data_IF_967475933717
#
_entry.id   IF_967475933717
#
_cell.length_a   1.000
_cell.length_b   1.000
_cell.length_c   1.000
_cell.angle_alpha   90.00
_cell.angle_beta   90.00
_cell.angle_gamma   90.00
#
_symmetry.space_group_name_H-M   'P 1'
#
loop_
_entity.id
_entity.type
_entity.pdbx_description
1 polymer ?
#
# COMPACT_ATOMS: atom_id res chain seq x y z
N UNK A 1 10.39 6.91 -0.69
CA UNK A 1 9.04 5.95 -0.88
C UNK A 1 9.07 5.22 -2.22
N UNK A 2 10.00 4.85 -3.05
CA UNK A 2 9.95 4.00 -4.11
C UNK A 2 8.83 4.40 -5.26
N UNK A 3 8.85 5.68 -5.20
CA UNK A 3 7.70 5.90 -6.53
C UNK A 3 6.30 5.16 -6.25
N UNK A 4 6.09 4.73 -4.78
CA UNK A 4 4.56 3.80 -4.15
C UNK A 4 3.71 4.52 -3.50
N UNK A 5 2.50 4.77 -3.89
CA UNK A 5 1.14 5.13 -2.51
C UNK A 5 1.67 4.62 -1.07
N UNK A 6 1.78 5.43 -0.11
CA UNK A 6 1.99 4.46 0.80
C UNK A 6 1.12 4.20 1.66
N UNK A 7 -0.12 3.97 0.69
CA UNK A 7 -1.32 2.70 1.33
C UNK A 7 -1.12 1.74 0.50
N UNK A 8 -1.56 1.65 -0.73
CA UNK A 8 -2.10 0.97 -1.54
C UNK A 8 -0.54 0.40 -1.88
N UNK A 9 0.19 1.04 -2.07
CA UNK A 9 1.51 0.73 -3.00
C UNK A 9 1.28 0.82 -4.45
N UNK A 10 0.31 0.91 -4.70
CA UNK A 10 0.12 1.42 -6.43
C UNK A 10 1.57 2.33 -6.90
N UNK A 11 1.59 2.27 -8.13
CA UNK A 11 2.50 2.98 -8.82
C UNK A 11 1.98 4.45 -8.68
N UNK A 12 3.03 5.64 -8.60
CA UNK A 12 2.70 7.34 -8.92
C UNK A 12 3.66 7.28 -9.14
N UNK A 13 3.34 8.86 -10.24
CA UNK A 13 4.00 9.33 -11.49
C UNK A 13 5.36 10.02 -10.28
N UNK A 14 6.56 10.02 -10.90
CA UNK A 14 7.70 11.66 -10.63
C UNK A 14 7.09 12.27 -10.80
N UNK A 15 6.57 13.38 -11.80
CA UNK A 15 6.10 14.09 -12.54
C UNK A 15 5.16 14.40 -12.16
N UNK A 16 4.94 15.76 -12.29
CA UNK A 16 3.04 16.49 -12.48
C UNK A 16 3.52 16.38 -13.86
N UNK A 17 2.16 15.71 -14.65
CA UNK A 17 1.46 15.62 -15.91
C UNK A 17 1.23 17.31 -15.53
N UNK A 18 1.67 17.61 -16.78
CA UNK A 18 1.43 19.13 -17.40
C UNK A 18 0.42 19.92 -16.94
N UNK A 19 1.59 21.22 -16.78
CA UNK A 19 0.44 22.26 -15.92
C UNK A 19 -0.57 22.68 -16.49
N UNK A 20 -0.93 22.13 -18.17
CA UNK A 20 -2.19 21.83 -18.66
C UNK A 20 -3.63 21.11 -17.62
N UNK A 21 -2.93 19.46 -17.11
CA UNK A 21 -3.54 18.76 -16.90
C UNK A 21 -3.29 19.12 -15.09
N UNK A 22 -3.35 20.25 -14.32
CA UNK A 22 -3.59 20.08 -12.72
C UNK A 22 -4.44 18.91 -12.37
N UNK A 23 -5.74 19.19 -12.95
CA UNK A 23 -6.47 18.51 -12.40
C UNK A 23 -6.51 16.90 -12.33
N UNK A 24 -5.51 16.20 -13.18
CA UNK A 24 -5.25 14.64 -13.72
C UNK A 24 -3.80 14.58 -12.40
N UNK A 25 -2.93 15.10 -11.12
CA UNK A 25 -2.14 15.08 -10.44
C UNK A 25 -2.62 13.57 -9.86
N UNK A 26 -1.98 12.43 -10.11
CA UNK A 26 -2.38 11.08 -9.21
C UNK A 26 -1.49 10.91 -7.92
N UNK A 27 -0.61 12.29 -7.83
CA UNK A 27 -0.07 11.64 -6.28
C UNK A 27 -0.11 13.49 -5.41
N UNK A 28 -0.69 12.95 -4.37
CA UNK A 28 -1.20 13.93 -2.96
C UNK A 28 -0.05 14.03 -2.16
N UNK A 29 0.60 14.79 -1.57
CA UNK A 29 0.83 15.04 -0.49
C UNK A 29 -0.09 14.91 0.76
N UNK A 30 -0.02 13.35 1.49
CA UNK A 30 -0.75 13.31 3.04
C UNK A 30 -0.31 13.41 3.95
N UNK A 31 -1.02 14.12 5.27
CA UNK A 31 0.01 14.35 6.92
C UNK A 31 -0.97 13.04 7.16
N UNK A 32 -0.29 12.23 8.01
CA UNK A 32 -0.66 11.16 8.54
C UNK A 32 -1.18 11.41 9.82
N UNK A 33 -0.71 12.50 10.72
CA UNK A 33 -1.37 13.16 11.81
C UNK A 33 -2.38 14.49 10.59
N UNK A 34 -3.46 14.11 10.80
CA UNK A 34 -4.27 15.11 9.94
C UNK A 34 -3.96 16.65 10.56
N UNK A 35 -3.93 17.66 9.46
CA UNK A 35 -3.67 18.78 9.52
C UNK A 35 -4.85 19.67 10.66
N UNK A 36 -6.22 19.55 10.28
CA UNK A 36 -6.83 19.43 11.71
C UNK A 36 -6.88 19.33 12.75
N UNK A 37 -6.23 18.02 13.31
CA UNK A 37 -6.15 17.85 14.12
C UNK A 37 -4.77 18.49 15.23
N UNK A 38 -3.43 18.50 14.62
CA UNK A 38 -2.85 19.33 14.70
C UNK A 38 -2.86 20.81 15.06
N UNK A 39 -3.49 21.58 14.31
CA UNK A 39 -3.82 23.05 14.79
C UNK A 39 -4.16 23.59 15.69
N UNK A 40 -4.49 22.33 16.62
CA UNK A 40 -5.04 22.09 18.10
C UNK A 40 -3.70 22.18 19.39
N UNK A 41 -3.06 21.77 18.82
CA UNK A 41 -1.38 21.94 19.61
C UNK A 41 -0.09 22.74 18.83
N UNK A 42 0.60 23.43 19.71
CA UNK A 42 1.69 23.95 19.69
C UNK A 42 2.35 23.57 18.73
N UNK A 43 2.40 22.62 18.07
CA UNK A 43 3.35 21.77 17.22
C UNK A 43 3.10 21.64 15.81
N UNK A 44 4.12 22.45 15.25
CA UNK A 44 3.79 22.90 13.72
C UNK A 44 3.73 21.93 12.67
N UNK A 45 3.50 20.51 13.12
CA UNK A 45 3.26 19.58 12.45
C UNK A 45 2.86 19.05 10.57
N UNK A 46 1.78 19.93 10.73
CA UNK A 46 1.66 20.68 8.99
C UNK A 46 3.16 20.63 7.91
N UNK A 47 4.36 21.12 8.50
CA UNK A 47 5.50 21.38 7.71
C UNK A 47 6.49 20.01 7.96
N UNK A 48 6.31 19.41 9.05
CA UNK A 48 6.99 17.95 9.60
C UNK A 48 6.95 16.82 8.28
N UNK A 49 8.22 17.06 7.90
CA UNK A 49 8.29 15.84 6.79
C UNK A 49 8.25 15.00 7.18
N UNK A 50 8.62 14.33 8.44
CA UNK A 50 7.92 12.86 9.16
C UNK A 50 6.87 12.69 9.08
N UNK A 51 5.96 13.59 8.95
CA UNK A 51 4.69 13.72 8.97
C UNK A 51 3.83 13.40 7.47
N UNK A 52 4.35 13.29 6.73
CA UNK A 52 4.01 13.34 5.18
C UNK A 52 4.61 12.42 3.91
N UNK A 53 3.55 12.00 3.68
CA UNK A 53 3.48 10.77 2.79
C UNK A 53 2.75 11.06 1.20
N UNK A 54 3.44 10.74 0.21
CA UNK A 54 2.81 10.24 -0.90
C UNK A 54 2.24 9.62 -1.11
N UNK A 55 0.94 9.90 -1.63
CA UNK A 55 -0.43 8.86 -2.16
C UNK A 55 -1.10 8.94 -3.07
N UNK A 56 -1.86 8.25 -3.82
CA UNK A 56 -2.24 7.94 -4.85
C UNK A 56 -3.67 9.27 -4.79
N UNK A 57 -4.36 9.24 -6.18
CA UNK A 57 -5.64 9.89 -5.85
C UNK A 57 -6.80 9.49 -5.52
N UNK A 58 -6.05 7.92 -4.75
CA UNK A 58 -7.25 7.21 -3.66
C UNK A 58 -9.10 6.80 -5.45
N UNK A 59 -8.76 6.60 -6.46
CA UNK A 59 -9.58 6.32 -7.11
C UNK A 59 -10.80 7.59 -7.37
N UNK A 60 -10.50 8.72 -7.48
CA UNK A 60 -11.13 9.48 -7.37
C UNK A 60 -11.38 9.79 -8.94
N UNK A 61 -11.04 9.67 -9.95
CA UNK A 61 -10.88 9.37 -11.17
C UNK A 61 -11.66 8.11 -11.83
N UNK A 62 -11.67 7.19 -10.89
CA UNK A 62 -12.19 6.06 -11.79
C UNK A 62 -13.63 6.19 -12.75
N UNK A 63 -14.07 5.67 -13.71
CA UNK A 63 -14.88 5.92 -14.81
C UNK A 63 -15.89 5.57 -14.32
N UNK A 64 -16.34 4.40 -12.91
CA UNK A 64 -17.43 4.57 -12.38
C UNK A 64 -17.37 5.08 -11.36
N UNK A 65 -16.79 5.76 -10.90
CA UNK A 65 -17.21 6.69 -9.80
C UNK A 65 -17.48 7.93 -9.94
N UNK A 66 -19.14 8.04 -10.31
CA UNK A 66 -19.98 8.87 -10.87
C UNK A 66 -21.36 8.84 -9.75
N UNK A 67 -21.86 9.77 -9.32
CA UNK A 67 -23.18 9.97 -8.97
C UNK A 67 -22.92 9.89 -6.99
N UNK A 68 -24.15 9.36 -6.53
CA UNK A 68 -24.06 9.41 -4.92
C UNK A 68 -23.37 7.88 -4.27
N UNK A 69 -23.40 6.62 -5.51
CA UNK A 69 -22.31 5.57 -4.83
C UNK A 69 -20.85 6.18 -5.06
N UNK A 70 -20.77 7.36 -5.74
CA UNK A 70 -18.66 7.55 -6.15
C UNK A 70 -17.60 7.18 -4.79
N UNK A 71 -18.06 7.11 -3.85
CA UNK A 71 -17.40 6.92 -2.34
C UNK A 71 -17.27 5.61 -1.86
N UNK A 72 -17.85 4.45 -2.89
CA UNK A 72 -17.30 3.29 -2.77
C UNK A 72 -16.14 2.79 -3.24
N UNK A 73 -15.69 3.42 -4.37
CA UNK A 73 -14.72 3.13 -4.98
C UNK A 73 -13.39 4.18 -4.15
N UNK A 74 -13.51 4.68 -3.44
CA UNK A 74 -12.57 5.77 -2.98
C UNK A 74 -11.35 5.04 -1.94
N UNK A 75 -10.09 4.76 -2.30
CA UNK A 75 -9.25 4.53 -1.28
C UNK A 75 -8.20 5.27 -0.66
N UNK A 76 -7.32 4.75 -0.16
CA UNK A 76 -6.36 5.77 0.66
C UNK A 76 -7.04 6.89 1.25
N UNK A 77 -5.66 7.82 1.10
CA UNK A 77 -6.18 9.21 1.39
C UNK A 77 -7.54 9.70 1.07
N UNK A 78 -8.04 9.24 0.33
CA UNK A 78 -9.64 10.09 -0.61
C UNK A 78 -10.70 9.54 0.42
N UNK A 79 -10.29 7.60 0.85
CA UNK A 79 -11.32 7.56 1.34
C UNK A 79 -11.07 7.67 3.25
N UNK A 80 -9.82 8.05 3.39
CA UNK A 80 -9.65 8.66 4.93
C UNK A 80 -10.13 9.59 5.24
N UNK A 81 -9.65 10.67 4.17
CA UNK A 81 -10.79 12.09 4.58
C UNK A 81 -9.57 12.57 5.96
N UNK A 82 -9.96 12.89 6.92
CA UNK A 82 -9.81 13.82 8.20
C UNK A 82 -9.26 12.17 9.39
N UNK A 83 -9.75 11.13 9.07
CA UNK A 83 -10.23 10.27 10.07
C UNK A 83 -8.97 9.75 10.80
N UNK A 84 -8.57 9.90 12.27
CA UNK A 84 -7.34 8.98 12.73
C UNK A 84 -6.84 7.92 12.31
N UNK A 85 -5.62 7.61 12.03
CA UNK A 85 -5.42 5.73 11.81
C UNK A 85 -3.98 5.64 12.87
N UNK A 86 -4.12 4.05 13.13
CA UNK A 86 -3.26 3.47 14.06
C UNK A 86 -2.58 3.09 12.97
N UNK A 87 -2.73 2.28 11.81
CA UNK A 87 -1.68 1.86 11.00
C UNK A 87 -0.83 3.26 10.69
N UNK A 88 0.11 3.39 10.35
CA UNK A 88 1.49 4.35 10.47
C UNK A 88 2.30 3.54 9.52
N UNK A 89 2.26 4.22 7.80
CA UNK A 89 3.63 3.74 6.91
C UNK A 89 5.12 3.53 7.53
N UNK A 90 5.30 4.57 8.42
CA UNK A 90 6.35 5.61 8.60
C UNK A 90 7.06 4.43 10.25
N UNK A 91 6.31 3.84 10.98
CA UNK A 91 6.31 3.13 11.81
C UNK A 91 6.40 1.55 11.96
N UNK A 92 7.75 0.93 11.48
CA UNK A 92 8.02 -0.61 11.11
C UNK A 92 6.83 -1.33 12.09
N UNK A 93 6.80 -0.63 13.57
CA UNK A 93 6.17 -1.56 14.53
C UNK A 93 4.30 -1.85 14.60
N UNK A 94 4.05 -0.69 13.66
CA UNK A 94 1.82 -1.16 13.73
C UNK A 94 1.94 -1.95 12.11
N UNK A 95 3.22 -2.53 11.49
CA UNK A 95 3.51 -3.26 10.00
C UNK A 95 3.53 -4.67 10.32
N UNK A 96 4.14 -4.59 11.24
CA UNK A 96 4.05 -6.16 11.79
C UNK A 96 3.02 -7.35 11.59
N UNK A 97 1.94 -6.61 11.99
CA UNK A 97 0.52 -7.28 12.34
C UNK A 97 -0.30 -7.05 11.23
N UNK A 98 0.45 -7.06 10.04
CA UNK A 98 -0.25 -7.18 8.70
C UNK A 98 0.43 -8.46 8.18
N UNK A 99 -0.75 -9.10 7.55
CA UNK A 99 -0.63 -10.27 6.20
C UNK A 99 -1.73 -10.39 5.81
N UNK A 100 -1.02 -10.72 4.47
CA UNK A 100 -1.81 -11.43 3.17
C UNK A 100 -1.81 -12.72 3.00
N UNK A 101 -3.69 -12.82 2.07
CA UNK A 101 -4.41 -13.92 1.84
C UNK A 101 -4.14 -14.21 0.40
N UNK A 102 -4.29 -15.81 0.04
CA UNK A 102 -3.73 -15.87 -0.84
C UNK A 102 -4.46 -15.34 -2.68
N UNK A 103 -5.58 -14.55 -2.23
CA UNK A 103 -6.33 -13.79 -3.25
C UNK A 103 -6.05 -12.33 -3.06
N UNK A 104 -5.09 -12.00 -2.46
CA UNK A 104 -4.45 -10.72 -2.30
C UNK A 104 -4.93 -9.70 -1.49
N UNK A 105 -5.76 -10.67 -0.31
CA UNK A 105 -6.58 -9.61 0.65
C UNK A 105 -5.28 -9.18 1.54
N UNK A 106 -5.50 -8.23 1.78
CA UNK A 106 -4.54 -7.34 2.85
C UNK A 106 -5.16 -7.32 4.35
N UNK A 107 -4.86 -8.22 5.49
CA UNK A 107 -5.16 -7.97 6.89
C UNK A 107 -4.60 -7.44 7.56
N UNK A 108 -4.85 -7.92 8.96
CA UNK A 108 -4.23 -7.43 10.19
C UNK A 108 -4.16 -8.21 11.20
N UNK A 109 -3.52 -8.83 12.32
CA UNK A 109 -4.01 -9.22 13.57
C UNK A 109 -4.31 -8.59 14.54
N UNK A 110 -3.90 -7.10 14.55
CA UNK A 110 -4.74 -5.74 15.26
C UNK A 110 -5.95 -5.35 14.70
N UNK A 111 -6.91 -5.40 15.80
CA UNK A 111 -8.23 -5.34 15.34
C UNK A 111 -8.60 -3.99 14.36
N UNK A 112 -7.76 -2.79 15.00
CA UNK A 112 -7.86 -1.40 14.88
C UNK A 112 -7.17 -1.23 13.78
N UNK A 113 -5.91 -1.63 13.20
CA UNK A 113 -5.13 -1.88 12.16
C UNK A 113 -6.20 -2.53 10.67
N UNK A 114 -6.94 -3.72 11.46
CA UNK A 114 -7.62 -4.20 10.27
C UNK A 114 -9.26 -3.21 10.05
N UNK A 115 -9.88 -2.21 10.93
CA UNK A 115 -10.54 -1.35 10.83
C UNK A 115 -9.79 -0.27 9.96
N UNK A 116 -8.60 0.30 10.14
CA UNK A 116 -8.51 1.08 9.28
C UNK A 116 -7.99 0.90 7.92
N UNK A 117 -7.40 -0.38 7.67
CA UNK A 117 -7.56 -1.23 6.33
C UNK A 117 -8.58 -1.07 5.79
N UNK A 118 -9.53 -2.10 6.06
CA UNK A 118 -10.72 -2.11 5.30
C UNK A 118 -12.24 -1.04 5.88
N UNK A 119 -12.21 -0.22 6.39
CA UNK A 119 -13.37 0.97 6.23
C UNK A 119 -12.70 2.37 6.42
N UNK A 120 -11.17 2.82 6.48
CA UNK A 120 -10.84 3.83 6.68
C UNK A 120 -9.98 4.38 5.24
N UNK A 121 -9.36 3.15 4.75
CA UNK A 121 -8.33 3.03 3.52
C UNK A 121 -9.35 2.32 2.29
N UNK A 122 -9.93 1.61 3.00
CA UNK A 122 -10.60 0.52 1.67
C UNK A 122 -9.25 -0.19 1.06
N UNK A 123 -8.75 -0.63 1.36
CA UNK A 123 -7.35 -1.05 0.88
C UNK A 123 -7.78 -2.23 0.17
N UNK A 124 -8.88 -3.44 0.60
CA UNK A 124 -9.53 -4.44 0.13
C UNK A 124 -10.66 -4.03 -0.84
N UNK A 125 -10.52 -2.97 -1.29
CA UNK A 125 -11.52 -2.22 -2.48
C UNK A 125 -11.14 -3.44 -4.06
N UNK A 126 -12.72 -4.01 -4.30
CA UNK A 126 -12.63 -4.94 -5.30
C UNK A 126 -14.18 -5.14 -5.94
N UNK A 127 -13.97 -4.27 -7.39
CA UNK A 127 -15.01 -3.37 -7.77
C UNK A 127 -14.51 -4.07 -9.53
N UNK A 128 -15.61 -3.31 -10.52
CA UNK A 128 -15.55 -3.18 -11.93
C UNK A 128 -14.33 -2.36 -12.33
N UNK A 129 -14.36 -1.62 -11.47
CA UNK A 129 -13.13 -0.28 -11.64
C UNK A 129 -11.69 -0.36 -10.88
N UNK A 130 -11.73 -1.01 -9.81
CA UNK A 130 -10.76 -0.88 -8.55
C UNK A 130 -11.02 -2.25 -7.96
N UNK A 131 -9.58 -2.50 -8.47
CA UNK A 131 -9.19 -4.21 -7.85
C UNK A 131 -7.78 -4.45 -7.19
N UNK A 132 -7.74 -3.92 -6.31
CA UNK A 132 -6.62 -3.70 -5.54
C UNK A 132 -6.31 -5.28 -4.62
N UNK A 133 -6.95 -5.88 -4.25
CA UNK A 133 -6.90 -7.77 -4.29
C UNK A 133 -6.08 -8.05 -5.13
N UNK A 134 -6.58 -8.15 -6.48
CA UNK A 134 -6.28 -8.58 -7.81
C UNK A 134 -4.75 -8.11 -8.19
N UNK A 135 -4.70 -7.11 -7.82
CA UNK A 135 -3.55 -6.25 -8.60
C UNK A 135 -2.47 -7.06 -7.32
N UNK A 136 -2.92 -7.19 -6.30
CA UNK A 136 -1.93 -7.82 -5.27
C UNK A 136 -1.54 -9.36 -5.81
N UNK A 137 -2.44 -9.81 -5.95
CA UNK A 137 -2.34 -11.57 -6.31
C UNK A 137 -1.55 -11.62 -7.20
N UNK A 138 -1.74 -10.55 -8.56
CA UNK A 138 -1.07 -11.27 -9.44
C UNK A 138 0.10 -10.81 -9.62
N UNK A 139 1.03 -10.10 -8.47
CA UNK A 139 2.42 -9.55 -7.90
C UNK A 139 2.76 -11.07 -7.60
N UNK A 140 2.16 -11.69 -6.27
CA UNK A 140 2.24 -12.90 -5.85
C UNK A 140 2.19 -13.85 -6.47
N UNK A 141 1.44 -14.26 -7.89
CA UNK A 141 1.40 -15.06 -8.56
C UNK A 141 2.59 -15.22 -9.20
N UNK A 142 3.16 -13.94 -9.95
CA UNK A 142 4.56 -13.67 -10.66
C UNK A 142 5.56 -14.19 -9.80
N UNK A 143 5.41 -13.58 -8.76
CA UNK A 143 7.04 -14.10 -8.06
C UNK A 143 6.89 -16.12 -8.12
N UNK A 144 5.43 -16.65 -7.29
CA UNK A 144 5.61 -18.12 -7.16
C UNK A 144 5.79 -18.58 -9.14
N UNK A 145 5.38 -18.32 -9.97
CA UNK A 145 5.63 -18.82 -10.85
C UNK A 145 7.16 -18.68 -11.14
N UNK A 146 7.83 -17.50 -10.75
CA UNK A 146 9.30 -17.40 -11.03
C UNK A 146 10.55 -18.26 -10.30
N UNK A 147 9.85 -18.28 -8.98
CA UNK A 147 10.44 -19.52 -7.82
C UNK A 147 10.37 -21.17 -8.34
N UNK A 148 9.34 -21.57 -9.04
CA UNK A 148 8.63 -22.57 -9.47
C UNK A 148 9.96 -22.58 -10.54
N UNK A 149 10.32 -22.18 -11.41
CA UNK A 149 11.43 -22.20 -12.60
C UNK A 149 12.69 -22.20 -12.21
N UNK A 150 13.02 -21.98 -11.08
CA UNK A 150 14.17 -22.19 -10.35
C UNK A 150 14.50 -23.62 -10.06
N UNK A 151 15.70 -24.50 -10.25
CA UNK A 151 15.98 -25.00 -9.57
C UNK A 151 16.90 -25.15 -7.96
N UNK A 152 17.10 -26.19 -7.17
CA UNK A 152 17.66 -26.15 -5.64
C UNK A 152 16.75 -25.59 -4.55
N UNK A 153 17.59 -25.72 -3.72
CA UNK A 153 16.92 -25.17 -2.12
C UNK A 153 16.00 -23.99 -2.20
N UNK A 154 14.60 -24.42 -1.81
CA UNK A 154 13.95 -23.65 -1.84
C UNK A 154 14.05 -22.27 -0.56
N UNK A 155 14.40 -22.89 0.32
CA UNK A 155 14.58 -21.59 1.83
C UNK A 155 15.95 -20.62 0.74
N UNK A 156 16.95 -20.98 0.26
CA UNK A 156 17.94 -20.13 -0.22
C UNK A 156 17.12 -19.19 -1.56
N UNK A 157 16.10 -19.99 -2.30
CA UNK A 157 15.37 -19.24 -3.17
C UNK A 157 14.64 -18.50 -3.37
N UNK A 158 14.08 -18.46 -1.96
CA UNK A 158 12.98 -17.48 -0.81
C UNK A 158 14.46 -16.34 -0.97
N UNK A 159 15.16 -16.46 -0.13
CA UNK A 159 16.45 -15.69 0.91
C UNK A 159 16.48 -15.02 -0.81
N UNK A 160 17.07 -15.33 -1.46
CA UNK A 160 17.65 -14.55 -2.95
C UNK A 160 16.85 -13.54 -3.69
N UNK A 161 15.24 -14.40 -3.39
CA UNK A 161 14.46 -13.31 -4.06
C UNK A 161 13.87 -12.39 -3.18
N UNK A 162 14.27 -12.34 -1.89
CA UNK A 162 13.87 -11.45 -1.29
C UNK A 162 15.00 -10.44 -0.89
N UNK A 163 16.33 -10.43 -0.94
CA UNK A 163 17.70 -10.24 -0.51
C UNK A 163 17.14 -9.29 -2.39
N UNK A 164 16.52 -9.53 -3.66
CA UNK A 164 16.72 -8.34 -4.78
C UNK A 164 15.73 -7.74 -4.11
N UNK A 165 14.33 -7.92 -3.83
CA UNK A 165 13.51 -7.07 -3.95
C UNK A 165 13.94 -5.83 -2.40
N UNK A 166 14.17 -6.27 -1.62
CA UNK A 166 14.27 -5.61 -0.17
C UNK A 166 15.45 -4.44 -0.67
N UNK A 167 16.29 -4.44 -1.81
CA UNK A 167 17.43 -4.12 -2.67
C UNK A 167 17.03 -3.41 -3.83
N UNK A 168 15.49 -3.55 -4.56
CA UNK A 168 15.40 -2.70 -5.85
C UNK A 168 15.72 -1.51 -5.19
N UNK A 169 16.41 -1.03 -6.70
CA UNK A 169 16.26 0.92 -6.76
C UNK A 169 14.81 1.30 -7.01
N UNK A 170 14.97 2.29 -6.79
CA UNK A 170 13.84 3.12 -7.58
C UNK A 170 13.79 3.65 -9.05
N UNK A 171 12.72 3.09 -9.54
CA UNK A 171 11.11 2.70 -9.14
C UNK A 171 11.21 1.46 -8.66
N UNK A 172 10.44 1.49 -7.53
CA UNK A 172 10.40 0.18 -6.77
C UNK A 172 8.64 -0.74 -7.31
N UNK A 173 9.16 -2.25 -7.41
CA UNK A 173 7.90 -2.46 -7.99
C UNK A 173 6.39 -2.36 -7.34
N UNK A 174 5.55 -2.25 -7.88
CA UNK A 174 4.24 -1.63 -7.22
C UNK A 174 3.71 -3.03 -6.70
N UNK A 175 2.86 -2.89 -5.58
CA UNK A 175 2.12 -3.69 -4.45
C UNK A 175 3.37 -5.26 -3.82
N UNK A 176 4.10 -4.39 -4.49
CA UNK A 176 5.75 -5.48 -3.48
C UNK A 176 5.59 -5.82 -2.11
N UNK A 177 4.70 -5.38 -1.14
CA UNK A 177 4.94 -6.02 0.23
C UNK A 177 3.84 -6.97 0.43
N UNK A 178 3.16 -7.67 -0.63
CA UNK A 178 2.62 -8.77 -0.56
C UNK A 178 3.59 -10.13 -1.06
N UNK A 179 4.41 -9.48 -1.84
CA UNK A 179 5.32 -10.42 -2.13
C UNK A 179 6.98 -10.74 -0.90
N UNK A 180 7.23 -9.52 -0.21
CA UNK A 180 8.29 -9.98 0.73
C UNK A 180 7.23 -10.39 1.71
N UNK A 181 6.20 -9.90 2.57
CA UNK A 181 5.38 -10.81 3.48
C UNK A 181 5.81 -12.33 3.38
N UNK A 182 4.78 -12.98 2.12
CA UNK A 182 5.19 -14.28 1.39
C UNK A 182 6.37 -14.67 1.99
N UNK A 183 7.62 -14.15 1.44
CA UNK A 183 8.38 -14.57 1.12
C UNK A 183 9.23 -14.82 2.47
N UNK A 184 8.77 -14.29 3.27
CA UNK A 184 9.09 -14.15 4.78
C UNK A 184 8.53 -14.83 5.70
N UNK A 185 7.13 -14.86 5.00
CA UNK A 185 6.53 -16.03 5.24
C UNK A 185 6.77 -17.62 5.13
N UNK A 186 7.14 -17.97 3.82
CA UNK A 186 7.34 -19.10 3.76
C UNK A 186 8.74 -19.62 4.17
N UNK A 187 10.28 -18.56 4.46
CA UNK A 187 11.18 -18.77 5.14
C UNK A 187 10.64 -19.15 6.64
N UNK A 188 9.63 -19.19 7.41
CA UNK A 188 9.42 -18.84 8.81
C UNK A 188 9.23 -20.26 8.80
N UNK A 189 7.93 -20.64 8.03
CA UNK A 189 7.39 -22.35 8.25
C UNK A 189 8.70 -22.95 8.18
N UNK A 190 9.72 -22.76 7.01
CA UNK A 190 10.84 -23.90 6.77
C UNK A 190 11.64 -23.92 8.15
N UNK A 191 11.79 -23.59 9.11
CA UNK A 191 12.69 -22.97 10.19
C UNK A 191 11.90 -23.99 11.12
N UNK A 192 10.38 -23.30 11.42
CA UNK A 192 9.68 -24.60 12.32
C UNK A 192 9.42 -25.78 12.20
N UNK A 193 9.33 -26.56 11.25
CA UNK A 193 9.94 -28.03 10.70
C UNK A 193 10.81 -28.55 11.13
#
# INVERSE_FOLDING_TARGET
QGHLCAYCMRRIPDERISEEDKDLSDVYIEHWQARSAVRKTSENKGLDYNNMLAVCSGNEKAPSATGKRKKRYFTCDKKRDNAPLKINPLDASTLQTIYYLSDGTIKSTDKVIEDDINVRLNLNCNTEAVTLPQNRKAVLDAVQEELDKQDGDWYQRCKDQLDIWENEEDPKTPYIGIAIWWLKDQMRHLLED
#
